data_IF_300258232394
#
_entry.id   IF_300258232394
#
_cell.length_a   1.000
_cell.length_b   1.000
_cell.length_c   1.000
_cell.angle_alpha   90.00
_cell.angle_beta   90.00
_cell.angle_gamma   90.00
#
_symmetry.space_group_name_H-M   'P 1'
#
loop_
_entity.id
_entity.type
_entity.pdbx_description
1 polymer ?
#
# COMPACT_ATOMS: atom_id res chain seq x y z
N UNK A 1 -13.57 -8.07 10.65
CA UNK A 1 -12.57 -8.14 10.53
C UNK A 1 -11.70 -7.57 11.25
N UNK A 2 -10.48 -7.52 12.60
CA UNK A 2 -9.93 -6.30 13.16
C UNK A 2 -9.18 -6.20 12.39
N UNK A 3 -8.91 -5.01 12.40
CA UNK A 3 -7.96 -3.74 11.50
C UNK A 3 -6.39 -4.15 11.20
N UNK A 4 -5.96 -5.01 12.85
CA UNK A 4 -4.92 -5.64 12.38
C UNK A 4 -4.77 -7.05 12.21
N UNK A 5 -5.84 -7.44 11.84
CA UNK A 5 -6.05 -8.97 10.94
C UNK A 5 -6.36 -8.33 9.09
N UNK A 6 -7.02 -7.62 8.88
CA UNK A 6 -6.81 -7.11 7.76
C UNK A 6 -5.56 -6.96 7.34
N UNK A 7 -4.66 -6.08 7.96
CA UNK A 7 -3.47 -5.34 7.85
C UNK A 7 -2.58 -6.68 7.54
N UNK A 8 -2.36 -8.12 8.49
CA UNK A 8 -1.83 -9.05 8.33
C UNK A 8 -2.36 -9.67 6.81
N UNK A 9 -3.71 -9.89 6.51
CA UNK A 9 -4.05 -10.65 6.03
C UNK A 9 -3.26 -9.95 4.66
N UNK A 10 -3.41 -8.84 3.97
CA UNK A 10 -2.90 -8.08 2.57
C UNK A 10 -1.71 -7.73 2.84
N UNK A 11 -0.36 -8.29 4.11
CA UNK A 11 0.51 -8.27 3.94
C UNK A 11 1.19 -9.37 3.83
N UNK A 12 0.57 -10.47 4.48
CA UNK A 12 0.89 -11.92 4.30
C UNK A 12 0.25 -12.86 3.79
N UNK A 13 -0.61 -11.98 2.63
CA UNK A 13 -0.97 -12.94 1.07
C UNK A 13 -0.11 -13.46 0.24
N UNK A 14 0.19 -14.49 -0.65
CA UNK A 14 1.18 -14.62 -1.56
C UNK A 14 0.92 -12.93 -2.57
N UNK A 15 1.42 -12.16 -2.80
CA UNK A 15 1.79 -11.21 -4.03
C UNK A 15 1.83 -11.83 -5.38
N UNK A 16 0.33 -12.39 -6.00
CA UNK A 16 0.50 -12.91 -7.03
C UNK A 16 -0.42 -11.91 -8.28
N UNK A 17 -0.51 -10.90 -7.75
CA UNK A 17 -1.01 -9.85 -8.69
C UNK A 17 0.29 -8.71 -9.07
N UNK A 18 0.45 -8.08 -10.43
CA UNK A 18 1.52 -6.86 -10.56
C UNK A 18 0.19 -6.15 -10.72
N UNK A 19 0.67 -4.72 -10.07
CA UNK A 19 0.69 -3.23 -10.06
C UNK A 19 0.81 -2.69 -11.00
N UNK A 20 1.20 -2.07 -11.99
CA UNK A 20 1.68 -1.07 -13.01
C UNK A 20 1.56 0.66 -12.32
N UNK A 21 2.49 0.95 -11.96
CA UNK A 21 2.13 2.21 -11.57
C UNK A 21 2.85 3.29 -12.06
N UNK A 22 2.49 4.10 -13.36
CA UNK A 22 2.43 5.62 -14.14
C UNK A 22 2.79 6.29 -13.36
N UNK A 23 3.98 6.71 -13.00
CA UNK A 23 4.16 8.14 -12.11
C UNK A 23 4.57 8.53 -13.39
N UNK A 24 4.36 10.57 -12.69
CA UNK A 24 4.85 11.74 -13.34
C UNK A 24 6.73 11.42 -12.44
N UNK A 25 7.63 11.99 -13.42
CA UNK A 25 9.30 11.71 -13.19
C UNK A 25 9.16 12.63 -11.54
N UNK A 26 8.30 13.83 -11.80
CA UNK A 26 8.45 14.11 -9.97
C UNK A 26 7.94 13.96 -9.31
N UNK A 27 6.73 12.92 -9.19
CA UNK A 27 5.97 12.06 -8.49
C UNK A 27 7.02 10.49 -7.67
N UNK A 28 7.95 10.45 -9.16
CA UNK A 28 9.08 9.39 -8.69
C UNK A 28 9.59 9.65 -7.57
N UNK A 29 10.33 11.05 -8.29
CA UNK A 29 11.29 11.86 -7.41
C UNK A 29 11.15 11.71 -5.86
N UNK A 30 9.96 12.30 -5.87
CA UNK A 30 9.50 12.82 -4.48
C UNK A 30 9.29 11.49 -3.27
N UNK A 31 8.68 10.28 -4.10
CA UNK A 31 9.13 9.27 -3.23
C UNK A 31 9.89 8.68 -3.11
N UNK A 32 10.79 8.20 -4.40
CA UNK A 32 12.44 8.26 -3.62
C UNK A 32 12.93 8.51 -2.56
N UNK A 33 12.71 10.25 -2.43
CA UNK A 33 13.53 11.01 -1.68
C UNK A 33 12.36 10.40 -0.44
N UNK A 34 11.36 10.26 -0.09
CA UNK A 34 10.79 10.02 1.07
C UNK A 34 10.99 8.39 1.34
N UNK A 35 11.20 7.23 0.29
CA UNK A 35 11.43 6.43 0.90
C UNK A 35 13.18 6.16 1.26
N UNK A 36 13.56 6.91 0.98
CA UNK A 36 15.16 6.73 1.38
C UNK A 36 15.06 7.60 2.52
N UNK A 37 14.46 8.63 3.15
CA UNK A 37 13.84 9.61 4.54
C UNK A 37 13.78 8.10 5.41
N UNK A 38 12.85 7.16 4.93
CA UNK A 38 11.90 6.45 5.97
C UNK A 38 13.17 5.19 6.14
N UNK A 39 13.97 5.11 5.18
CA UNK A 39 14.99 4.14 4.89
C UNK A 39 14.00 2.60 4.88
N UNK A 40 13.13 2.62 4.11
CA UNK A 40 12.35 2.05 3.16
C UNK A 40 12.32 1.65 1.73
N UNK A 41 12.37 0.28 1.19
CA UNK A 41 11.88 0.18 -0.77
C UNK A 41 10.77 1.38 -0.54
N UNK A 42 10.47 1.88 -2.28
CA UNK A 42 9.20 2.52 -2.70
C UNK A 42 8.12 1.65 -2.31
N UNK A 43 8.55 0.16 -3.17
CA UNK A 43 8.02 -0.69 -2.99
C UNK A 43 6.84 -1.01 -1.35
N UNK A 44 7.54 -0.96 -0.50
CA UNK A 44 7.24 -0.84 0.63
C UNK A 44 6.20 0.19 0.92
N UNK A 45 6.69 1.59 0.88
CA UNK A 45 6.17 2.84 0.95
C UNK A 45 4.66 2.53 0.10
N UNK A 46 4.89 2.18 -1.03
CA UNK A 46 3.50 2.37 -1.34
C UNK A 46 2.43 1.45 -0.89
N UNK A 47 3.00 0.01 -0.93
CA UNK A 47 2.40 -0.84 0.17
C UNK A 47 1.79 -0.39 1.22
N UNK A 48 2.59 0.05 2.10
CA UNK A 48 1.86 0.76 3.48
C UNK A 48 0.99 2.14 3.62
N UNK A 49 1.18 2.81 2.54
CA UNK A 49 0.43 3.55 2.12
C UNK A 49 -1.01 3.22 1.96
N UNK A 50 -1.04 1.83 0.58
CA UNK A 50 -2.13 1.43 0.07
C UNK A 50 -2.61 0.97 1.39
N UNK A 51 -2.11 0.30 2.07
CA UNK A 51 -3.02 -0.61 2.83
C UNK A 51 -3.74 0.29 4.05
N UNK A 52 -2.32 1.44 4.72
CA UNK A 52 -3.60 2.76 5.34
C UNK A 52 -4.88 3.02 4.87
N UNK A 53 -4.76 2.80 3.59
CA UNK A 53 -5.92 4.13 2.81
C UNK A 53 -7.47 2.41 2.59
N UNK A 54 -6.82 1.39 2.61
CA UNK A 54 -7.98 -0.03 2.40
C UNK A 54 -7.81 0.06 3.63
N UNK A 55 -7.23 0.18 4.90
CA UNK A 55 -7.81 -0.19 6.12
C UNK A 55 -8.95 1.53 6.47
N UNK A 56 -8.45 2.64 5.72
CA UNK A 56 -10.00 3.55 6.51
C UNK A 56 -10.67 3.45 5.73
N UNK A 57 -10.70 3.29 4.19
CA UNK A 57 -12.06 3.00 3.69
C UNK A 57 -12.79 1.96 3.63
N UNK A 58 -12.11 0.74 4.62
CA UNK A 58 -12.83 -1.06 5.19
C UNK A 58 -14.42 -0.35 4.85
N UNK A 59 -14.81 -0.02 4.83
CA UNK A 59 -16.50 0.20 4.90
C UNK A 59 -16.47 0.19 3.33
N UNK A 60 -15.59 0.74 2.48
CA UNK A 60 -16.00 0.52 0.76
C UNK A 60 -16.04 -0.86 0.38
N UNK A 61 -15.50 -2.03 1.26
CA UNK A 61 -15.29 -3.21 1.20
C UNK A 61 -16.47 -4.38 1.54
N UNK A 62 -16.87 -4.22 3.05
CA UNK A 62 -17.56 -4.41 4.04
C UNK A 62 -19.11 -4.75 3.35
N UNK A 63 -19.60 -3.84 2.03
CA UNK A 63 -20.40 -4.18 1.44
C UNK A 63 -20.70 -5.13 -0.12
N UNK A 64 -19.65 -5.33 -0.21
CA UNK A 64 -19.39 -6.31 -1.28
C UNK A 64 -18.42 -7.61 -0.95
N UNK A 65 -19.13 -8.16 -0.57
CA UNK A 65 -19.55 -9.96 -0.47
C UNK A 65 -20.18 -10.40 -1.01
#
# INVERSE_FOLDING_TARGET
MGEQELRKHILGAKKTERIIFAATPELKGALEAIAQEKCVSLSALITSLAADEVIENKELFDGKQ
#
